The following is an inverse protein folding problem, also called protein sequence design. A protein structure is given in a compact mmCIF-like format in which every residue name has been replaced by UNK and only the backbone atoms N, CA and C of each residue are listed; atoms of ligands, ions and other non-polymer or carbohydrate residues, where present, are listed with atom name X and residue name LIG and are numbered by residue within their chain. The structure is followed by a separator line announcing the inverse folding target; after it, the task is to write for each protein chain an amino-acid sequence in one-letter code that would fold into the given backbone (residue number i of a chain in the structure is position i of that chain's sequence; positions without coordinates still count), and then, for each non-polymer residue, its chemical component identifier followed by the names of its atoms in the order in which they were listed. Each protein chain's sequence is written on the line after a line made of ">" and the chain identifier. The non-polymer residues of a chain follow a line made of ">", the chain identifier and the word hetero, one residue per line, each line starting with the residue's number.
data_IF_699070595356
#
_entry.id   IF_699070595356
#
_cell.length_a   1.000
_cell.length_b   1.000
_cell.length_c   1.000
_cell.angle_alpha   90.00
_cell.angle_beta   90.00
_cell.angle_gamma   90.00
#
_symmetry.space_group_name_H-M   'P 1'
#
loop_
_entity.id
_entity.type
_entity.pdbx_description
1 polymer ?
#
# COMPACT_ATOMS: atom_id res chain seq x y z
N UNK A 1 -14.75 -33.05 -53.12
CA UNK A 1 -15.44 -32.01 -52.19
C UNK A 1 -14.73 -32.86 -50.58
N UNK A 2 -13.80 -32.39 -49.81
CA UNK A 2 -13.37 -32.89 -48.31
C UNK A 2 -13.25 -32.12 -47.56
N UNK A 3 -14.41 -31.37 -46.62
CA UNK A 3 -14.19 -30.57 -45.74
C UNK A 3 -13.28 -31.16 -44.60
N UNK A 4 -12.16 -30.17 -44.43
CA UNK A 4 -11.46 -30.38 -43.42
C UNK A 4 -12.06 -29.71 -42.07
N UNK A 5 -11.91 -30.34 -41.33
CA UNK A 5 -13.18 -29.99 -39.62
C UNK A 5 -11.27 -29.13 -39.24
N UNK A 6 -11.18 -28.18 -39.23
CA UNK A 6 -10.08 -27.40 -37.90
C UNK A 6 -10.61 -27.32 -36.84
N UNK A 7 -10.17 -28.65 -35.97
CA UNK A 7 -10.55 -28.62 -34.53
C UNK A 7 -9.67 -27.31 -33.99
N UNK A 8 -10.12 -25.89 -33.36
CA UNK A 8 -9.52 -25.18 -32.52
C UNK A 8 -9.27 -25.74 -31.12
N UNK A 9 -8.32 -26.18 -30.19
CA UNK A 9 -7.79 -26.47 -29.17
C UNK A 9 -7.92 -25.02 -28.52
N UNK A 10 -8.52 -24.76 -27.70
CA UNK A 10 -8.91 -23.38 -27.09
C UNK A 10 -7.80 -24.02 -25.77
N UNK A 11 -6.91 -23.10 -25.49
CA UNK A 11 -5.70 -23.39 -23.96
C UNK A 11 -7.41 -23.04 -22.84
N UNK A 12 -7.51 -24.35 -22.35
CA UNK A 12 -8.09 -23.94 -20.96
C UNK A 12 -7.34 -23.76 -19.85
N UNK A 13 -7.53 -22.24 -19.89
CA UNK A 13 -6.56 -22.03 -18.57
C UNK A 13 -6.86 -22.58 -17.40
N UNK A 14 -6.32 -23.39 -16.47
CA UNK A 14 -6.43 -23.83 -16.00
C UNK A 14 -6.02 -23.10 -14.36
N UNK A 15 -6.97 -22.46 -13.96
CA UNK A 15 -6.91 -21.85 -12.38
C UNK A 15 -6.07 -22.81 -11.95
N UNK A 16 -5.03 -22.92 -11.69
CA UNK A 16 -4.04 -23.67 -10.61
C UNK A 16 -4.61 -23.26 -8.98
N UNK A 17 -5.53 -23.76 -8.92
CA UNK A 17 -6.14 -23.03 -7.56
C UNK A 17 -5.16 -23.96 -5.97
N UNK A 18 -3.93 -23.39 -6.04
CA UNK A 18 -2.70 -23.91 -4.72
C UNK A 18 -3.53 -25.19 -3.90
N UNK A 19 -3.40 -26.22 -3.84
CA UNK A 19 -3.90 -27.35 -3.10
C UNK A 19 -3.93 -26.83 -1.50
N UNK A 20 -4.76 -27.01 -1.23
CA UNK A 20 -5.09 -26.67 0.12
C UNK A 20 -4.13 -27.49 1.27
N UNK A 21 -3.44 -26.91 2.32
CA UNK A 21 -2.53 -28.00 2.90
C UNK A 21 -3.16 -28.30 4.12
N UNK A 22 -2.92 -29.05 5.06
CA UNK A 22 -3.82 -30.01 5.65
C UNK A 22 -2.64 -29.26 7.36
N UNK A 23 -3.53 -28.41 8.10
CA UNK A 23 -2.99 -28.24 9.51
C UNK A 23 -3.61 -29.50 10.77
N UNK A 24 -3.01 -29.46 11.48
CA UNK A 24 -3.47 -30.21 12.65
C UNK A 24 -3.08 -29.30 14.27
N UNK A 25 -3.89 -29.17 14.92
CA UNK A 25 -3.91 -28.24 16.03
C UNK A 25 -4.02 -29.36 17.31
N UNK A 26 -3.26 -30.00 18.08
CA UNK A 26 -3.95 -30.15 19.66
C UNK A 26 -3.44 -29.77 20.55
N UNK A 27 -4.23 -29.42 21.36
CA UNK A 27 -4.42 -28.77 22.69
C UNK A 27 -4.36 -29.36 24.08
N UNK A 28 -4.18 -28.70 25.33
CA UNK A 28 -4.01 -29.48 26.78
C UNK A 28 -4.04 -28.80 27.52
N UNK A 29 -5.41 -28.14 27.82
CA UNK A 29 -5.21 -26.48 28.45
C UNK A 29 -6.15 -26.90 30.27
N UNK A 30 -5.68 -26.13 31.33
CA UNK A 30 -5.90 -26.60 31.91
C UNK A 30 -6.84 -24.97 32.04
N UNK A 31 -8.45 -25.13 32.87
CA UNK A 31 -9.08 -23.75 33.22
C UNK A 31 -10.31 -23.57 31.64
N UNK A 32 -10.18 -24.54 30.58
CA UNK A 32 -11.64 -24.97 29.89
C UNK A 32 -12.42 -25.50 30.54
N UNK A 33 -13.58 -24.87 29.80
CA UNK A 33 -14.66 -25.50 30.33
C UNK A 33 -15.32 -26.76 29.21
N UNK A 34 -15.61 -27.39 30.35
CA UNK A 34 -16.16 -29.04 29.61
C UNK A 34 -17.20 -28.70 28.63
N UNK A 35 -17.11 -29.58 27.52
CA UNK A 35 -18.04 -29.25 25.93
C UNK A 35 -17.83 -27.79 25.59
N UNK A 36 -17.14 -27.15 26.10
CA UNK A 36 -17.26 -25.88 25.32
C UNK A 36 -16.08 -25.76 24.31
N UNK A 37 -16.66 -24.70 23.07
CA UNK A 37 -16.33 -24.52 21.66
C UNK A 37 -14.88 -23.95 21.86
N UNK A 38 -14.45 -24.95 21.04
CA UNK A 38 -12.93 -23.99 20.72
C UNK A 38 -13.31 -23.84 19.18
N UNK A 39 -12.50 -23.13 18.73
CA UNK A 39 -12.58 -22.27 16.67
C UNK A 39 -10.97 -21.99 16.59
N UNK A 40 -10.85 -22.32 15.21
CA UNK A 40 -9.41 -21.56 14.75
C UNK A 40 -9.89 -20.66 13.57
N UNK A 41 -9.91 -19.49 13.45
CA UNK A 41 -10.14 -18.52 11.84
C UNK A 41 -9.47 -17.47 11.83
N UNK A 42 -9.44 -17.12 10.23
CA UNK A 42 -8.49 -16.01 9.84
C UNK A 42 -8.41 -14.74 10.69
N UNK A 43 -7.22 -14.53 11.01
CA UNK A 43 -7.19 -12.85 11.38
C UNK A 43 -7.79 -11.93 10.90
N UNK A 44 -7.48 -11.91 9.76
CA UNK A 44 -7.61 -11.03 8.48
C UNK A 44 -9.33 -11.12 7.89
N UNK A 45 -9.44 -12.20 8.08
CA UNK A 45 -11.02 -12.43 7.89
C UNK A 45 -11.76 -13.68 9.04
N UNK A 46 -12.28 -12.79 10.55
CA UNK A 46 -12.92 -13.31 11.18
C UNK A 46 -14.01 -14.41 11.47
N UNK A 47 -14.61 -14.41 9.82
CA UNK A 47 -15.79 -14.96 9.61
C UNK A 47 -15.26 -16.44 9.06
N UNK A 48 -14.32 -16.42 8.74
CA UNK A 48 -13.45 -17.67 7.99
C UNK A 48 -13.04 -18.45 9.11
N UNK A 49 -14.05 -19.69 9.19
CA UNK A 49 -13.54 -20.32 10.23
C UNK A 49 -12.86 -21.53 9.58
N UNK A 50 -11.73 -22.23 9.87
CA UNK A 50 -10.68 -23.03 9.35
C UNK A 50 -11.25 -24.70 10.21
N UNK A 51 -11.73 -24.57 11.22
CA UNK A 51 -11.70 -25.38 12.51
C UNK A 51 -12.64 -25.08 13.23
N UNK A 52 -13.25 -26.05 13.94
CA UNK A 52 -13.85 -26.64 15.12
C UNK A 52 -13.65 -27.47 16.01
N UNK A 53 -13.73 -27.46 17.18
CA UNK A 53 -13.40 -28.63 17.43
C UNK A 53 -14.59 -28.68 19.44
N UNK A 54 -14.54 -29.47 19.96
CA UNK A 54 -15.57 -29.78 21.40
C UNK A 54 -14.13 -30.06 22.52
N UNK A 55 -14.02 -29.75 23.42
CA UNK A 55 -13.36 -29.71 24.78
C UNK A 55 -13.47 -30.82 25.36
N UNK A 56 -12.76 -31.77 25.49
CA UNK A 56 -13.14 -33.22 26.28
C UNK A 56 -12.05 -33.12 27.62
N UNK A 57 -12.19 -33.17 28.93
CA UNK A 57 -11.29 -33.17 30.24
C UNK A 57 -9.92 -32.33 29.73
N UNK A 58 -10.13 -31.27 29.54
CA UNK A 58 -9.24 -29.92 28.72
C UNK A 58 -8.23 -30.04 27.36
N UNK A 59 -8.94 -31.14 26.82
CA UNK A 59 -8.64 -31.32 25.44
C UNK A 59 -9.26 -30.74 24.12
N UNK A 60 -8.45 -30.77 23.48
CA UNK A 60 -9.42 -30.78 21.76
C UNK A 60 -8.20 -30.80 20.82
N UNK A 61 -8.67 -31.46 19.48
CA UNK A 61 -8.23 -31.69 18.52
C UNK A 61 -8.75 -30.55 17.51
N UNK A 62 -8.47 -29.11 16.50
CA UNK A 62 -8.22 -29.23 15.58
C UNK A 62 -7.79 -29.86 14.43
N UNK A 63 -8.53 -30.07 12.73
CA UNK A 63 -7.81 -29.99 11.74
C UNK A 63 -8.66 -29.28 10.76
N UNK A 64 -7.69 -29.43 9.65
CA UNK A 64 -8.30 -28.19 8.75
C UNK A 64 -7.50 -27.88 7.45
N UNK A 65 -7.18 -27.14 6.74
CA UNK A 65 -6.93 -26.80 5.34
C UNK A 65 -6.40 -25.13 5.21
N UNK A 66 -5.50 -24.66 5.20
CA UNK A 66 -5.35 -23.34 4.58
C UNK A 66 -4.39 -23.58 3.31
N UNK A 67 -4.84 -22.23 2.21
CA UNK A 67 -4.22 -22.00 1.55
C UNK A 67 -3.09 -22.11 1.15
N UNK A 68 -2.42 -21.18 2.54
CA UNK A 68 -1.02 -20.77 2.61
C UNK A 68 -0.96 -19.97 4.02
N UNK A 69 0.68 -19.95 4.62
CA UNK A 69 0.65 -19.83 5.81
C UNK A 69 -0.15 -18.42 6.55
N UNK A 70 -0.52 -17.80 7.39
CA UNK A 70 -1.53 -16.55 7.55
C UNK A 70 -1.33 -16.41 9.09
N UNK A 71 -1.88 -15.33 9.73
CA UNK A 71 -2.03 -15.14 10.74
C UNK A 71 -3.37 -15.15 11.07
N UNK A 72 -3.58 -16.29 12.35
CA UNK A 72 -4.96 -16.74 12.62
C UNK A 72 -5.27 -16.85 14.13
N UNK A 73 -6.30 -16.57 14.34
CA UNK A 73 -6.74 -16.56 16.04
C UNK A 73 -7.69 -17.60 16.58
N UNK A 74 -7.08 -17.97 17.75
CA UNK A 74 -7.46 -19.47 18.14
C UNK A 74 -8.43 -18.87 19.60
N UNK A 75 -9.88 -19.06 19.12
CA UNK A 75 -10.82 -18.42 20.12
C UNK A 75 -11.38 -19.53 21.26
N UNK A 76 -10.70 -19.38 22.40
CA UNK A 76 -10.75 -20.27 23.81
C UNK A 76 -12.08 -19.77 24.16
N UNK A 77 -13.48 -20.40 23.61
CA UNK A 77 -14.58 -19.40 23.79
C UNK A 77 -15.31 -19.38 24.95
N UNK A 78 -14.75 -20.70 26.42
CA UNK A 78 -14.90 -20.44 27.63
C UNK A 78 -14.33 -19.60 28.65
N UNK A 79 -13.48 -19.01 28.11
CA UNK A 79 -12.70 -18.37 28.96
C UNK A 79 -12.74 -17.01 28.18
N UNK A 80 -13.50 -16.76 26.75
CA UNK A 80 -13.51 -15.65 26.10
C UNK A 80 -11.89 -14.78 25.79
N UNK A 81 -11.12 -16.23 25.69
CA UNK A 81 -9.94 -15.36 25.56
C UNK A 81 -9.53 -15.95 23.62
N UNK A 82 -8.19 -15.26 23.40
CA UNK A 82 -8.06 -15.29 21.88
C UNK A 82 -6.34 -15.84 22.08
N UNK A 83 -5.86 -16.59 21.49
CA UNK A 83 -4.13 -16.51 21.25
C UNK A 83 -3.85 -16.67 19.68
N UNK A 84 -3.04 -15.39 19.44
CA UNK A 84 -2.57 -15.45 17.81
C UNK A 84 -1.78 -16.86 17.51
N UNK A 85 -2.07 -17.49 16.78
CA UNK A 85 -0.84 -18.28 15.59
C UNK A 85 -0.89 -17.92 14.54
N UNK A 86 0.66 -17.94 14.07
CA UNK A 86 0.83 -17.97 12.74
C UNK A 86 0.75 -19.27 12.37
N UNK A 87 -0.54 -20.22 11.67
CA UNK A 87 -0.78 -21.12 10.93
C UNK A 87 0.40 -21.31 9.88
N UNK A 88 0.38 -22.31 9.56
CA UNK A 88 1.22 -23.53 8.49
C UNK A 88 1.29 -24.61 8.37
N UNK A 89 0.97 -25.17 7.48
CA UNK A 89 0.40 -26.92 7.04
C UNK A 89 1.69 -27.61 8.07
N UNK A 90 1.68 -27.73 9.22
CA UNK A 90 2.17 -27.96 10.13
C UNK A 90 1.25 -28.90 11.62
N UNK A 91 1.80 -29.66 12.49
CA UNK A 91 1.27 -30.05 13.40
C UNK A 91 2.01 -29.44 14.62
N UNK A 92 0.60 -28.62 15.33
CA UNK A 92 0.76 -27.80 16.55
C UNK A 92 0.32 -28.48 17.74
N UNK A 93 0.94 -28.33 18.93
CA UNK A 93 0.90 -29.02 19.85
C UNK A 93 1.03 -27.33 20.94
N UNK A 94 -0.37 -27.45 22.02
CA UNK A 94 -0.53 -26.38 22.82
C UNK A 94 -1.02 -26.91 24.12
N UNK A 95 0.14 -26.56 25.20
CA UNK A 95 -0.31 -26.77 26.64
C UNK A 95 0.11 -25.56 27.71
N UNK A 96 -0.72 -26.14 28.51
CA UNK A 96 -0.86 -24.79 29.60
C UNK A 96 -2.35 -24.54 30.25
N UNK A 97 -2.07 -23.00 30.83
CA UNK A 97 -3.43 -22.73 31.27
C UNK A 97 -4.27 -21.67 30.47
N UNK A 98 -5.31 -21.62 29.95
CA UNK A 98 -6.35 -20.74 29.44
C UNK A 98 -6.44 -19.41 29.75
N UNK A 99 -5.90 -19.79 31.47
CA UNK A 99 -6.55 -17.66 31.82
C UNK A 99 -4.74 -17.02 31.89
N UNK A 100 -3.76 -17.82 30.82
CA UNK A 100 -2.23 -17.53 30.91
C UNK A 100 -1.89 -17.50 29.96
N UNK A 101 -2.60 -16.92 28.66
CA UNK A 101 -2.25 -17.23 27.24
C UNK A 101 -0.40 -16.83 27.12
N UNK A 102 0.13 -16.08 28.25
CA UNK A 102 1.37 -15.79 27.60
C UNK A 102 2.45 -16.53 28.03
N UNK A 103 1.99 -17.74 29.25
CA UNK A 103 2.69 -18.51 29.33
C UNK A 103 2.31 -20.20 28.59
N UNK A 104 1.76 -20.41 27.72
CA UNK A 104 1.55 -21.36 26.86
C UNK A 104 2.65 -21.50 26.15
N UNK A 105 2.50 -23.07 26.32
CA UNK A 105 3.94 -23.92 25.11
C UNK A 105 2.98 -24.40 24.49
N UNK A 106 3.72 -23.39 22.74
CA UNK A 106 3.33 -23.80 22.07
C UNK A 106 4.78 -24.58 20.95
N UNK A 107 4.18 -25.68 20.19
CA UNK A 107 5.30 -26.14 19.87
C UNK A 107 5.05 -27.29 18.21
N UNK A 108 5.83 -27.17 17.66
CA UNK A 108 5.67 -28.09 16.74
C UNK A 108 5.59 -27.42 14.92
N UNK A 109 5.58 -25.88 14.72
CA UNK A 109 5.29 -25.14 13.81
C UNK A 109 6.81 -24.10 14.00
N UNK A 110 7.60 -24.26 13.20
CA UNK A 110 8.87 -23.26 13.12
C UNK A 110 8.48 -21.91 12.58
N UNK A 111 7.03 -21.59 11.54
CA UNK A 111 6.51 -20.60 11.42
C UNK A 111 5.86 -20.01 12.93
N UNK A 112 5.33 -20.83 13.39
CA UNK A 112 4.72 -19.86 14.70
C UNK A 112 6.25 -19.37 15.39
N UNK A 113 6.86 -20.32 15.73
CA UNK A 113 8.12 -19.95 16.69
C UNK A 113 9.04 -19.15 15.98
N UNK A 114 9.16 -18.67 14.15
CA UNK A 114 9.54 -17.20 14.47
C UNK A 114 8.63 -15.91 14.16
N UNK A 115 7.06 -15.98 14.57
CA UNK A 115 6.36 -15.35 14.80
C UNK A 115 6.54 -14.78 16.22
N UNK A 116 6.68 -15.91 17.20
CA UNK A 116 7.49 -15.53 18.55
C UNK A 116 8.54 -15.41 18.83
N UNK A 117 9.45 -15.21 18.02
CA UNK A 117 10.69 -14.44 17.85
C UNK A 117 10.38 -13.00 17.38
N UNK A 118 9.61 -12.29 16.55
CA UNK A 118 9.17 -11.24 16.00
C UNK A 118 8.35 -10.71 17.05
N UNK A 119 7.54 -11.59 17.90
CA UNK A 119 6.52 -10.88 19.01
C UNK A 119 7.77 -9.96 19.80
N UNK A 120 8.42 -10.95 20.53
CA UNK A 120 9.25 -11.14 21.47
C UNK A 120 10.32 -9.70 21.19
N UNK A 121 10.70 -9.33 19.77
CA UNK A 121 11.86 -8.39 19.38
C UNK A 121 10.97 -7.28 19.63
N UNK A 122 9.39 -7.10 18.36
CA UNK A 122 8.93 -5.96 17.88
C UNK A 122 7.79 -5.29 19.22
N UNK A 123 7.45 -5.86 20.23
CA UNK A 123 6.30 -5.72 20.55
C UNK A 123 6.40 -5.20 21.54
N UNK A 124 7.95 -5.20 22.35
CA UNK A 124 8.21 -3.79 23.62
C UNK A 124 8.39 -2.66 22.25
N UNK A 125 8.90 -2.62 21.26
CA UNK A 125 9.05 -1.70 20.58
C UNK A 125 8.11 -0.60 20.01
N UNK A 126 7.04 -1.33 19.76
CA UNK A 126 5.85 -1.19 19.02
C UNK A 126 4.99 -0.71 20.49
N UNK A 127 5.46 -0.68 21.50
CA UNK A 127 4.71 -0.05 22.62
C UNK A 127 5.07 0.84 23.08
N UNK A 128 6.32 0.87 23.07
CA UNK A 128 7.12 2.61 23.01
C UNK A 128 6.77 3.54 22.00
N UNK A 129 6.83 3.00 20.87
CA UNK A 129 6.37 4.03 20.03
C UNK A 129 4.83 4.66 19.55
N UNK A 130 3.80 3.46 20.53
CA UNK A 130 2.82 3.94 20.90
C UNK A 130 2.50 5.00 21.66
N UNK A 131 3.12 4.89 22.93
CA UNK A 131 3.53 5.70 23.39
C UNK A 131 4.09 7.13 23.13
N UNK A 132 5.26 7.07 22.56
CA UNK A 132 5.67 8.34 21.84
C UNK A 132 4.87 9.12 21.07
N UNK A 133 4.15 8.44 20.03
CA UNK A 133 2.97 8.87 19.09
C UNK A 133 2.25 9.32 19.91
N UNK A 134 1.68 9.72 20.68
CA UNK A 134 0.72 10.17 21.89
C UNK A 134 1.54 11.15 22.40
N UNK A 135 2.48 11.01 22.69
CA UNK A 135 2.95 12.22 23.06
C UNK A 135 3.55 13.55 22.18
N UNK A 136 4.04 12.64 21.16
CA UNK A 136 4.10 13.52 19.79
C UNK A 136 3.48 14.49 19.58
N UNK A 137 2.01 13.48 19.34
CA UNK A 137 0.46 14.18 18.96
C UNK A 137 0.27 15.52 20.10
N UNK A 138 0.45 14.93 20.95
CA UNK A 138 0.27 16.16 21.82
C UNK A 138 1.04 18.06 21.80
N UNK A 139 2.26 17.64 20.98
CA UNK A 139 3.02 19.04 20.78
C UNK A 139 2.51 19.37 19.80
N UNK A 140 2.65 21.59 20.14
CA UNK A 140 2.17 22.47 18.90
C UNK A 140 3.07 22.28 18.54
N UNK A 141 3.67 22.19 16.97
CA UNK A 141 4.57 22.73 16.43
C UNK A 141 5.93 22.01 16.42
N UNK A 142 6.09 20.33 16.65
CA UNK A 142 7.47 19.83 17.01
C UNK A 142 8.04 20.32 16.15
N UNK A 143 9.41 20.43 16.34
CA UNK A 143 10.62 20.87 15.24
C UNK A 143 11.38 19.87 15.64
N UNK A 144 12.51 19.10 14.68
CA UNK A 144 13.02 17.74 14.49
C UNK A 144 14.29 17.52 15.49
N UNK A 145 14.42 19.07 15.53
CA UNK A 145 15.72 19.21 16.91
C UNK A 145 15.16 19.14 18.56
N UNK A 146 13.82 19.14 18.92
CA UNK A 146 13.11 18.81 19.83
C UNK A 146 13.72 17.31 20.37
N UNK A 147 14.34 16.99 21.89
CA UNK A 147 14.47 15.81 22.48
C UNK A 147 13.66 14.75 21.67
N UNK A 148 12.34 14.94 22.15
CA UNK A 148 11.26 14.01 21.56
C UNK A 148 11.17 13.33 20.28
N UNK A 149 11.77 14.25 19.29
CA UNK A 149 11.26 13.65 18.14
C UNK A 149 12.82 13.07 17.71
N UNK A 150 13.91 13.75 18.40
CA UNK A 150 15.06 12.52 18.46
C UNK A 150 15.29 10.78 19.11
N UNK A 151 14.22 10.96 19.84
CA UNK A 151 14.27 9.88 20.54
C UNK A 151 13.39 8.93 19.42
N UNK A 152 12.47 9.41 18.77
CA UNK A 152 11.12 9.01 18.08
C UNK A 152 12.37 8.41 16.74
N UNK A 153 13.13 9.16 16.28
CA UNK A 153 14.03 8.93 15.22
C UNK A 153 14.50 7.72 15.92
N UNK A 154 15.40 8.15 16.96
CA UNK A 154 16.14 6.98 16.96
C UNK A 154 15.22 5.38 17.38
N UNK A 155 14.09 5.14 17.58
CA UNK A 155 13.60 4.30 17.84
C UNK A 155 12.85 3.64 16.54
N UNK A 156 12.40 4.20 15.53
CA UNK A 156 12.00 3.90 14.47
C UNK A 156 13.27 3.85 13.85
N UNK A 157 14.66 4.47 14.16
CA UNK A 157 15.92 3.82 13.37
C UNK A 157 16.17 2.28 14.14
N UNK A 158 15.77 1.94 15.35
CA UNK A 158 16.17 0.44 15.41
C UNK A 158 15.08 -0.51 15.39
N UNK A 159 13.65 0.17 15.10
CA UNK A 159 12.58 -0.97 14.27
C UNK A 159 13.66 -1.42 12.78
N UNK A 160 13.52 -0.23 12.33
CA UNK A 160 14.25 -0.68 11.04
C UNK A 160 15.82 -1.94 11.11
N UNK A 161 16.33 -1.49 12.01
CA UNK A 161 17.61 -2.06 12.16
C UNK A 161 17.29 -3.67 12.46
N UNK A 162 16.25 -3.86 13.76
CA UNK A 162 15.05 -5.32 13.66
C UNK A 162 14.82 -5.90 12.68
N UNK A 163 13.94 -5.21 11.91
CA UNK A 163 13.65 -5.58 10.48
C UNK A 163 14.49 -6.81 9.29
N UNK A 164 16.27 -5.82 9.36
CA UNK A 164 16.85 -5.93 8.46
C UNK A 164 17.86 -7.27 9.33
N UNK A 165 17.69 -6.84 10.64
CA UNK A 165 18.22 -8.39 10.98
C UNK A 165 17.36 -9.83 10.88
N UNK A 166 16.39 -9.00 11.19
CA UNK A 166 15.33 -10.54 11.15
C UNK A 166 15.36 -11.24 9.24
N UNK A 167 15.19 -9.91 8.22
CA UNK A 167 15.17 -10.51 7.17
C UNK A 167 16.61 -11.19 6.71
N UNK A 168 17.55 -11.08 6.92
CA UNK A 168 18.83 -11.51 6.80
C UNK A 168 18.55 -13.15 7.65
N UNK A 169 18.40 -13.40 8.33
CA UNK A 169 18.08 -14.37 9.30
C UNK A 169 16.55 -15.45 8.93
N UNK A 170 15.79 -14.96 8.42
CA UNK A 170 14.47 -15.44 7.95
C UNK A 170 14.09 -15.10 6.81
N UNK A 171 14.84 -14.80 5.74
CA UNK A 171 14.06 -14.64 4.75
C UNK A 171 13.09 -15.42 3.76
N UNK A 172 13.31 -16.97 4.40
CA UNK A 172 12.39 -17.62 3.69
C UNK A 172 10.98 -18.26 4.29
N UNK A 173 11.24 -17.42 5.59
CA UNK A 173 9.84 -17.50 6.39
C UNK A 173 8.34 -16.69 6.09
N UNK A 174 7.48 -16.90 6.49
CA UNK A 174 5.93 -16.29 5.84
C UNK A 174 6.02 -14.86 6.98
N UNK A 175 6.77 -14.73 8.15
CA UNK A 175 6.31 -14.26 9.12
C UNK A 175 7.79 -13.17 8.53
N UNK A 176 8.57 -13.06 7.44
CA UNK A 176 9.42 -12.19 6.81
C UNK A 176 8.42 -10.62 6.36
N UNK A 177 7.70 -11.77 5.25
CA UNK A 177 6.93 -10.88 4.60
C UNK A 177 5.66 -10.39 5.66
N UNK A 178 5.00 -10.69 6.60
CA UNK A 178 4.42 -10.04 7.72
C UNK A 178 4.83 -8.82 8.60
N UNK A 179 5.92 -8.91 8.51
CA UNK A 179 7.08 -8.20 9.89
C UNK A 179 7.05 -6.93 8.54
N UNK A 180 7.41 -7.21 6.72
CA UNK A 180 7.21 -6.07 6.20
C UNK A 180 5.65 -5.14 5.97
N UNK A 181 4.36 -5.99 6.14
CA UNK A 181 3.11 -5.26 6.34
C UNK A 181 3.11 -4.54 7.22
N UNK A 182 3.31 -4.95 8.12
CA UNK A 182 2.51 -4.33 9.70
C UNK A 182 3.88 -3.10 9.99
N UNK A 183 5.05 -3.03 9.37
CA UNK A 183 5.91 -1.96 9.40
C UNK A 183 5.71 -0.81 8.00
N UNK A 184 4.91 -0.97 7.15
CA UNK A 184 4.73 -0.21 5.85
C UNK A 184 4.55 1.41 6.48
N UNK A 185 3.54 1.42 7.26
CA UNK A 185 3.62 3.01 8.39
C UNK A 185 4.66 3.45 8.38
N UNK A 186 5.75 3.11 8.61
CA UNK A 186 6.85 3.20 9.50
C UNK A 186 7.96 3.86 8.63
N UNK A 187 7.58 3.26 7.22
CA UNK A 187 8.66 3.34 6.30
C UNK A 187 8.50 4.65 5.14
N UNK A 188 8.94 5.64 5.10
CA UNK A 188 8.79 6.63 4.48
C UNK A 188 9.70 6.42 2.40
N UNK A 189 10.50 6.20 3.02
CA UNK A 189 11.88 5.50 1.95
C UNK A 189 10.77 3.93 1.49
N UNK A 190 10.49 4.52 0.14
CA UNK A 190 9.97 3.88 -0.56
C UNK A 190 11.03 2.64 -1.60
N UNK A 191 12.05 2.81 -1.79
CA UNK A 191 12.99 2.59 -2.08
C UNK A 191 13.60 1.26 -1.31
N UNK A 192 13.98 1.32 0.27
CA UNK A 192 13.85 0.64 1.23
C UNK A 192 12.76 -0.52 1.58
N UNK A 193 11.58 0.10 1.30
CA UNK A 193 10.59 -0.99 1.49
C UNK A 193 11.14 -2.39 -0.14
N UNK A 194 11.22 -1.72 -1.16
CA UNK A 194 11.36 -2.10 -2.19
C UNK A 194 12.56 -3.72 -2.08
N UNK A 195 13.76 -2.69 -1.63
CA UNK A 195 14.92 -3.96 -1.24
C UNK A 195 14.63 -4.56 -0.33
N UNK A 196 13.86 -4.20 0.52
CA UNK A 196 13.28 -5.46 1.80
C UNK A 196 12.28 -6.52 1.03
N UNK A 197 11.43 -6.38 0.12
CA UNK A 197 10.89 -7.08 -0.78
C UNK A 197 11.69 -8.15 -1.47
N UNK A 198 12.79 -7.04 -2.10
CA UNK A 198 13.57 -8.22 -3.08
C UNK A 198 14.17 -9.21 -2.01
N UNK A 199 14.76 -8.94 -0.71
CA UNK A 199 15.19 -10.03 0.10
C UNK A 199 14.19 -11.28 0.57
N UNK A 200 13.40 -10.96 0.48
CA UNK A 200 12.06 -12.23 0.71
C UNK A 200 12.68 -13.31 -0.61
N UNK A 201 12.55 -14.73 0.12
CA UNK A 201 12.84 -15.70 -0.81
C UNK A 201 11.51 -15.90 -1.77
N UNK A 202 11.60 -15.88 -3.34
CA UNK A 202 10.91 -16.11 -4.50
C UNK A 202 9.41 -16.60 -4.08
N UNK A 203 9.91 -17.63 -3.49
CA UNK A 203 8.65 -18.60 -3.03
C UNK A 203 7.62 -17.48 -1.88
N UNK A 204 7.86 -16.81 -1.93
CA UNK A 204 7.32 -15.95 -0.93
C UNK A 204 6.02 -15.17 -1.78
N UNK A 205 6.64 -14.46 -2.52
CA UNK A 205 5.93 -13.37 -3.21
C UNK A 205 4.66 -14.16 -4.01
N UNK A 206 3.86 -14.60 -3.80
CA UNK A 206 2.75 -15.33 -4.19
C UNK A 206 2.04 -15.33 -2.77
N UNK A 207 2.36 -14.72 -1.42
CA UNK A 207 1.90 -15.00 -0.17
C UNK A 207 1.01 -13.54 0.22
N UNK A 208 0.33 -13.46 0.61
CA UNK A 208 -0.78 -12.69 0.93
C UNK A 208 -0.08 -11.22 1.83
N UNK A 209 0.49 -11.59 2.54
CA UNK A 209 1.55 -10.58 2.78
C UNK A 209 2.95 -10.18 1.68
N UNK A 210 2.90 -10.67 1.24
CA UNK A 210 4.27 -10.26 0.28
C UNK A 210 3.04 -9.60 -0.93
N UNK A 211 1.47 -10.08 -1.02
CA UNK A 211 0.93 -9.17 -2.46
C UNK A 211 1.10 -7.46 -1.79
N UNK A 212 0.66 -7.59 -0.61
CA UNK A 212 0.50 -6.29 0.18
C UNK A 212 1.73 -5.34 -0.28
N UNK A 213 2.67 -5.63 0.42
CA UNK A 213 3.64 -5.12 0.33
C UNK A 213 4.12 -4.74 -1.28
N UNK A 214 4.05 -5.97 -2.16
CA UNK A 214 4.17 -5.54 -3.66
C UNK A 214 3.11 -4.64 -4.49
N UNK A 215 2.34 -4.56 -3.80
CA UNK A 215 0.79 -3.39 -4.44
C UNK A 215 1.55 -2.36 -3.61
N UNK A 216 1.74 -2.30 -2.80
CA UNK A 216 2.44 -0.45 -1.95
C UNK A 216 3.41 -0.06 -2.72
N UNK A 217 4.47 -0.86 -2.97
CA UNK A 217 5.44 -0.58 -4.01
C UNK A 217 5.35 -0.38 -5.61
N UNK A 218 4.31 -0.67 -5.99
CA UNK A 218 3.73 -0.66 -7.32
C UNK A 218 3.06 0.31 -7.17
N UNK A 219 1.96 0.66 -5.95
CA UNK A 219 1.69 2.25 -6.17
C UNK A 219 2.63 3.66 -6.25
N UNK A 220 3.46 3.25 -5.24
CA UNK A 220 4.50 4.34 -5.00
C UNK A 220 5.20 4.72 -6.54
N UNK A 221 5.77 3.46 -7.33
CA UNK A 221 5.55 4.00 -8.81
C UNK A 221 5.30 4.50 -9.54
N UNK A 222 3.43 5.02 -8.98
CA UNK A 222 3.08 5.73 -9.87
C UNK A 222 3.45 7.41 -9.69
N UNK A 223 3.46 7.48 -10.55
CA UNK A 223 3.78 9.47 -10.92
C UNK A 223 5.04 9.41 -10.16
N UNK A 224 6.22 8.50 -10.18
CA UNK A 224 7.38 8.92 -9.24
C UNK A 224 8.66 9.52 -10.78
N UNK A 225 9.40 10.38 -9.92
CA UNK A 225 10.51 11.10 -10.76
C UNK A 225 11.02 9.97 -11.34
N UNK A 226 11.64 9.90 -13.02
CA UNK A 226 12.63 8.93 -13.61
C UNK A 226 11.74 8.03 -14.27
N UNK A 227 10.06 7.74 -13.50
CA UNK A 227 9.46 7.11 -14.63
C UNK A 227 8.25 7.82 -16.04
N UNK A 228 8.12 6.69 -16.48
CA UNK A 228 7.36 7.04 -17.93
C UNK A 228 5.97 7.25 -17.21
N UNK A 229 5.75 8.77 -18.06
CA UNK A 229 3.95 9.01 -17.78
C UNK A 229 2.92 8.16 -18.54
N UNK A 230 1.97 7.95 -17.43
CA UNK A 230 0.82 6.80 -17.98
C UNK A 230 -0.03 7.66 -18.87
N UNK A 231 -0.18 7.19 -19.93
CA UNK A 231 -0.63 7.67 -21.23
C UNK A 231 -2.39 7.81 -20.67
N UNK A 232 -3.13 8.74 -21.64
CA UNK A 232 -4.41 8.67 -21.55
C UNK A 232 -5.18 9.43 -22.28
N UNK A 233 -6.57 9.40 -22.86
CA UNK A 233 -7.17 10.12 -23.27
C UNK A 233 -8.08 10.62 -22.44
N UNK A 234 -8.61 12.07 -23.30
CA UNK A 234 -10.21 12.71 -22.17
C UNK A 234 -10.24 13.52 -23.05
N UNK A 235 -11.74 14.21 -22.95
CA UNK A 235 -12.19 15.33 -23.85
C UNK A 235 -11.83 16.40 -23.32
N UNK A 236 -11.49 17.43 -24.31
CA UNK A 236 -11.62 18.80 -23.94
C UNK A 236 -12.50 19.50 -23.85
N UNK A 237 -12.51 20.66 -23.26
CA UNK A 237 -14.06 21.65 -23.37
C UNK A 237 -14.37 21.68 -24.54
N UNK A 238 -13.81 21.67 -25.31
CA UNK A 238 -15.37 21.02 -26.74
C UNK A 238 -15.84 20.11 -27.00
N UNK A 239 -15.49 18.80 -26.30
CA UNK A 239 -15.65 17.46 -26.48
C UNK A 239 -15.06 16.95 -27.52
N UNK A 240 -13.72 17.37 -27.44
CA UNK A 240 -12.65 17.01 -28.50
C UNK A 240 -11.81 15.91 -27.59
N UNK A 241 -11.29 14.38 -28.05
CA UNK A 241 -10.77 13.59 -27.25
C UNK A 241 -8.88 14.10 -27.42
N UNK A 242 -8.14 14.46 -26.51
CA UNK A 242 -7.22 14.63 -26.34
C UNK A 242 -6.29 13.21 -25.66
N UNK A 243 -5.25 13.30 -26.08
CA UNK A 243 -4.38 12.52 -25.50
C UNK A 243 -2.65 12.66 -25.08
N UNK A 244 -2.53 12.03 -23.66
CA UNK A 244 -1.54 13.08 -23.64
C UNK A 244 -0.10 12.55 -23.97
N UNK A 245 -0.36 11.69 -25.19
CA UNK A 245 0.79 11.11 -26.25
C UNK A 245 0.85 12.15 -27.09
N UNK A 246 -0.10 12.79 -27.45
CA UNK A 246 -0.25 14.34 -28.55
C UNK A 246 0.74 15.18 -28.30
N UNK A 247 1.09 15.35 -26.93
CA UNK A 247 2.46 16.56 -26.18
C UNK A 247 3.45 15.69 -26.73
N UNK A 248 3.70 14.47 -27.23
CA UNK A 248 5.27 14.07 -27.18
C UNK A 248 5.96 15.68 -27.73
N UNK A 249 7.64 15.38 -27.44
CA UNK A 249 8.45 16.56 -28.31
C UNK A 249 8.48 17.82 -27.39
N UNK A 250 7.24 17.82 -26.38
CA UNK A 250 7.25 19.14 -25.46
C UNK A 250 7.81 18.55 -23.88
N UNK A 251 7.84 19.59 -22.96
CA UNK A 251 8.08 19.92 -21.84
C UNK A 251 6.36 19.67 -21.81
N UNK A 252 6.08 19.10 -20.56
CA UNK A 252 4.26 19.21 -20.48
C UNK A 252 4.33 19.27 -18.94
N UNK A 253 3.38 20.29 -18.74
CA UNK A 253 2.82 20.07 -17.22
C UNK A 253 0.97 19.25 -17.09
N UNK A 254 1.28 18.03 -16.40
CA UNK A 254 0.20 17.89 -16.11
C UNK A 254 -0.73 18.70 -15.00
N UNK A 255 -1.33 19.24 -14.85
CA UNK A 255 -1.80 20.19 -13.87
C UNK A 255 -3.55 19.44 -13.33
N UNK A 256 -3.85 18.73 -12.05
CA UNK A 256 -4.62 18.30 -11.84
C UNK A 256 -5.49 19.25 -10.51
N UNK A 257 -6.61 20.02 -11.22
CA UNK A 257 -7.53 20.86 -10.42
C UNK A 257 -8.69 20.89 -10.62
N UNK A 258 -9.67 21.58 -9.86
CA UNK A 258 -10.76 22.01 -9.90
C UNK A 258 -10.97 23.42 -9.39
N UNK A 259 -12.66 23.88 -10.64
CA UNK A 259 -13.20 25.28 -10.02
C UNK A 259 -13.20 25.08 -8.83
N UNK A 260 -13.74 24.36 -7.78
CA UNK A 260 -13.72 24.35 -6.28
C UNK A 260 -12.85 24.26 -5.29
N UNK A 261 -11.87 24.18 -5.89
CA UNK A 261 -10.90 23.79 -5.09
C UNK A 261 -9.90 25.40 -4.75
N UNK A 262 -10.37 25.97 -4.06
CA UNK A 262 -9.55 26.72 -4.07
C UNK A 262 -8.47 27.37 -3.19
N UNK A 263 -7.44 26.17 -2.91
CA UNK A 263 -5.85 26.50 -2.95
C UNK A 263 -5.53 26.31 -4.38
N UNK A 264 -6.04 25.53 -5.41
CA UNK A 264 -5.93 25.61 -6.85
C UNK A 264 -5.60 26.81 -7.43
N UNK A 265 -6.86 27.28 -7.23
CA UNK A 265 -7.06 28.82 -7.72
C UNK A 265 -6.02 30.05 -7.03
N UNK A 266 -5.85 29.76 -6.08
CA UNK A 266 -4.71 30.87 -5.22
C UNK A 266 -3.04 30.40 -6.20
N UNK A 267 -3.03 29.22 -6.55
CA UNK A 267 -1.67 28.84 -7.34
C UNK A 267 -1.77 28.98 -8.45
N UNK A 268 -3.07 29.28 -9.18
CA UNK A 268 -3.10 29.17 -10.74
C UNK A 268 -2.69 30.42 -11.60
N UNK A 269 -2.25 31.51 -10.82
CA UNK A 269 -1.76 33.09 -11.13
C UNK A 269 -0.11 32.58 -11.17
N UNK A 270 0.74 31.76 -10.54
CA UNK A 270 1.79 31.57 -10.53
C UNK A 270 2.04 30.41 -11.55
N UNK A 271 0.94 29.11 -11.98
CA UNK A 271 0.66 28.56 -13.34
C UNK A 271 0.79 29.53 -14.34
N UNK A 272 -0.12 30.60 -14.67
CA UNK A 272 -0.32 31.40 -15.68
C UNK A 272 1.08 32.14 -16.15
N UNK A 273 1.76 32.97 -14.91
CA UNK A 273 3.18 33.46 -14.94
C UNK A 273 4.02 32.56 -15.75
N UNK A 274 4.28 31.00 -15.02
CA UNK A 274 4.93 29.97 -15.73
C UNK A 274 5.00 29.98 -17.16
N UNK A 275 3.65 29.46 -17.97
CA UNK A 275 3.20 29.43 -18.75
C UNK A 275 3.91 30.52 -19.60
N UNK A 276 3.25 31.53 -19.25
CA UNK A 276 3.63 33.02 -19.97
C UNK A 276 5.15 32.68 -20.28
N UNK A 277 6.01 33.27 -19.40
CA UNK A 277 7.59 32.96 -19.08
C UNK A 277 7.97 31.85 -20.33
N UNK A 278 7.42 30.48 -20.15
CA UNK A 278 8.11 29.33 -21.08
C UNK A 278 7.34 28.88 -21.94
N UNK A 279 5.81 29.37 -22.54
CA UNK A 279 5.25 28.86 -23.91
C UNK A 279 6.21 28.46 -25.38
N UNK A 280 7.02 29.72 -25.52
CA UNK A 280 7.36 29.66 -26.72
C UNK A 280 9.03 29.16 -26.30
N UNK A 281 9.11 28.18 -25.25
CA UNK A 281 10.28 27.27 -24.96
C UNK A 281 10.13 25.85 -25.26
N UNK A 282 9.37 25.35 -25.50
CA UNK A 282 8.83 24.05 -26.19
C UNK A 282 7.90 23.28 -24.86
N UNK A 283 7.78 24.43 -23.78
CA UNK A 283 6.92 23.85 -23.04
C UNK A 283 5.17 24.66 -22.86
N UNK A 284 4.14 23.44 -21.93
CA UNK A 284 2.97 23.70 -22.23
C UNK A 284 2.32 23.10 -20.85
N UNK A 285 1.03 22.94 -21.01
CA UNK A 285 0.26 22.31 -19.94
C UNK A 285 -0.89 22.01 -20.48
N UNK A 286 -1.30 20.72 -19.44
CA UNK A 286 -2.41 19.83 -19.82
C UNK A 286 -3.03 20.15 -18.34
N UNK A 287 -4.02 20.68 -18.35
CA UNK A 287 -4.88 20.51 -17.01
C UNK A 287 -6.18 19.40 -17.33
N UNK A 288 -6.08 18.61 -15.97
CA UNK A 288 -6.73 17.80 -15.78
C UNK A 288 -7.80 17.73 -14.65
N UNK A 289 -9.13 18.32 -14.87
CA UNK A 289 -10.30 19.06 -14.18
C UNK A 289 -10.86 18.24 -13.51
N UNK A 290 -11.29 18.05 -12.44
CA UNK A 290 -11.93 16.95 -11.22
C UNK A 290 -13.38 17.85 -11.13
N UNK A 291 -13.49 18.87 -12.08
CA UNK A 291 -15.10 19.24 -11.64
C UNK A 291 -16.31 18.16 -11.95
N UNK A 292 -17.54 18.35 -11.59
CA UNK A 292 -18.70 17.57 -11.88
C UNK A 292 -19.62 18.44 -12.90
N UNK A 293 -19.34 20.11 -13.18
CA UNK A 293 -20.22 20.54 -14.15
C UNK A 293 -19.48 21.38 -15.13
N UNK A 294 -20.19 21.39 -16.29
CA UNK A 294 -19.00 22.08 -17.15
C UNK A 294 -19.21 23.55 -17.56
N UNK A 295 -20.29 23.99 -16.63
CA UNK A 295 -20.24 25.44 -16.82
C UNK A 295 -19.34 26.01 -15.68
N UNK A 296 -19.27 25.41 -14.66
CA UNK A 296 -18.21 25.60 -13.36
C UNK A 296 -16.64 25.59 -14.12
N UNK A 297 -16.70 24.82 -14.11
CA UNK A 297 -15.05 24.34 -14.95
C UNK A 297 -14.56 25.32 -16.03
N UNK A 298 -15.56 25.48 -17.57
CA UNK A 298 -15.42 26.62 -18.32
C UNK A 298 -15.34 28.04 -17.61
N UNK A 299 -15.93 28.70 -16.59
CA UNK A 299 -16.02 29.90 -16.36
C UNK A 299 -14.94 29.95 -15.04
N UNK A 300 -14.57 29.05 -14.19
CA UNK A 300 -13.14 28.98 -13.63
C UNK A 300 -11.91 29.24 -14.54
N UNK A 301 -11.67 28.45 -15.43
CA UNK A 301 -10.59 28.39 -16.73
C UNK A 301 -10.92 30.42 -17.28
N UNK A 302 -11.67 30.75 -17.51
CA UNK A 302 -11.70 32.49 -17.85
C UNK A 302 -11.33 33.08 -16.62
N UNK A 303 -12.05 32.80 -15.61
CA UNK A 303 -11.72 33.91 -14.54
C UNK A 303 -10.47 33.74 -14.24
N UNK A 304 -9.48 32.17 -14.54
CA UNK A 304 -7.68 32.47 -13.83
C UNK A 304 -7.34 32.76 -15.13
N UNK A 305 -7.93 32.77 -16.60
CA UNK A 305 -6.99 33.28 -17.49
C UNK A 305 -5.98 31.71 -18.35
N UNK A 306 -6.96 30.49 -18.18
CA UNK A 306 -5.91 29.38 -17.91
C UNK A 306 -6.08 29.17 -19.41
N UNK A 307 -5.05 29.77 -20.83
CA UNK A 307 -5.09 29.76 -21.90
C UNK A 307 -4.68 27.98 -22.26
N UNK A 308 -4.33 27.47 -21.88
CA UNK A 308 -3.55 25.87 -21.88
C UNK A 308 -4.74 24.86 -22.29
N UNK A 309 -4.62 23.69 -22.80
CA UNK A 309 -5.36 22.70 -23.18
C UNK A 309 -6.11 22.04 -21.58
N UNK A 310 -7.59 22.06 -21.88
CA UNK A 310 -8.01 21.62 -20.20
C UNK A 310 -9.13 20.42 -20.45
N UNK A 311 -8.98 19.01 -20.14
CA UNK A 311 -9.22 17.77 -20.01
C UNK A 311 -9.99 17.88 -18.78
N UNK A 312 -11.70 17.16 -19.09
CA UNK A 312 -11.92 16.84 -18.19
C UNK A 312 -13.45 15.62 -18.09
N UNK A 313 -13.59 14.37 -17.39
CA UNK A 313 -14.72 13.36 -17.58
C UNK A 313 -16.00 14.28 -16.94
N UNK A 314 -15.69 15.19 -15.80
CA UNK A 314 -16.79 15.78 -15.00
C UNK A 314 -17.13 14.82 -14.14
N UNK A 315 -16.38 13.59 -13.58
CA UNK A 315 -16.87 12.43 -12.48
C UNK A 315 -16.08 12.78 -11.17
N UNK A 316 -15.90 14.42 -11.09
CA UNK A 316 -14.98 14.08 -9.54
C UNK A 316 -14.13 13.73 -9.08
N UNK A 317 -13.78 13.03 -7.93
CA UNK A 317 -13.05 12.15 -7.50
C UNK A 317 -12.85 10.57 -8.58
N UNK A 318 -14.25 10.76 -8.93
CA UNK A 318 -14.10 9.56 -10.17
C UNK A 318 -13.51 9.57 -11.37
N UNK A 319 -12.80 10.76 -11.69
CA UNK A 319 -12.00 11.09 -12.80
C UNK A 319 -11.35 9.87 -13.32
N UNK A 320 -11.01 9.51 -14.30
CA UNK A 320 -10.46 7.96 -14.85
C UNK A 320 -8.92 8.69 -14.53
N UNK A 321 -8.29 9.88 -15.25
CA UNK A 321 -7.40 9.94 -15.50
C UNK A 321 -6.70 10.28 -13.79
N UNK A 322 -7.43 10.64 -12.67
CA UNK A 322 -6.99 11.05 -11.24
C UNK A 322 -6.80 9.99 -11.03
N UNK A 323 -7.67 8.88 -11.03
CA UNK A 323 -7.76 7.61 -10.84
C UNK A 323 -5.92 6.33 -11.26
N UNK A 324 -5.78 6.97 -12.37
CA UNK A 324 -4.90 6.42 -13.05
C UNK A 324 -3.78 6.67 -12.44
N UNK A 325 -3.46 8.11 -12.17
CA UNK A 325 -2.68 8.61 -11.38
C UNK A 325 -2.27 8.53 -9.91
N UNK A 326 -3.61 7.93 -9.20
CA UNK A 326 -3.91 7.74 -7.99
C UNK A 326 -3.55 9.16 -7.59
N UNK A 327 -4.70 10.40 -7.96
CA UNK A 327 -4.61 11.34 -7.31
C UNK A 327 -5.54 11.58 -5.90
N UNK A 328 -5.53 11.48 -4.78
CA UNK A 328 -5.83 11.78 -3.71
C UNK A 328 -6.40 13.13 -3.02
N UNK A 329 -5.06 13.48 -3.69
CA UNK A 329 -5.75 15.89 -3.12
C UNK A 329 -5.54 16.21 -4.38
N UNK A 330 -6.20 17.62 -4.48
CA UNK A 330 -5.80 18.31 -5.50
C UNK A 330 -5.27 19.93 -4.52
N UNK A 331 -4.07 20.49 -4.99
CA UNK A 331 -3.60 20.58 -6.58
C UNK A 331 -2.46 19.35 -6.56
N UNK A 332 -2.37 19.12 -7.24
CA UNK A 332 -0.85 18.44 -7.76
C UNK A 332 -0.58 18.26 -9.16
N UNK A 333 0.69 18.28 -9.66
CA UNK A 333 1.39 18.50 -10.77
C UNK A 333 2.40 17.35 -10.66
N UNK A 334 2.49 16.63 -12.55
CA UNK A 334 3.60 16.11 -13.09
C UNK A 334 4.29 17.22 -14.28
N UNK A 335 5.63 17.33 -14.23
CA UNK A 335 6.30 17.38 -15.20
C UNK A 335 6.82 16.60 -15.95
N UNK A 336 6.39 16.58 -17.24
CA UNK A 336 6.69 15.01 -18.26
C UNK A 336 8.03 15.95 -19.02
N UNK A 337 9.14 15.57 -19.86
CA UNK A 337 10.16 15.47 -20.11
C UNK A 337 9.28 15.21 -21.93
N UNK A 338 9.81 15.75 -22.80
CA UNK A 338 9.94 15.22 -24.37
C UNK A 338 9.51 13.66 -24.58
N UNK A 339 10.70 13.10 -23.89
CA UNK A 339 10.62 11.75 -24.38
C UNK A 339 9.30 11.02 -23.38
N UNK A 340 8.43 11.40 -22.31
CA UNK A 340 7.51 11.24 -22.11
C UNK A 340 8.07 10.76 -20.13
N UNK A 341 9.25 11.07 -19.99
CA UNK A 341 9.20 10.78 -18.44
C UNK A 341 8.92 11.77 -17.54
N UNK A 342 8.61 11.56 -16.51
CA UNK A 342 8.07 12.71 -15.52
C UNK A 342 9.50 12.71 -14.45
N UNK A 343 9.56 14.43 -14.73
CA UNK A 343 10.90 14.78 -14.18
C UNK A 343 10.84 15.97 -13.07
N UNK A 344 9.22 16.13 -12.16
CA UNK A 344 9.25 17.04 -11.40
C UNK A 344 7.80 16.82 -10.79
N UNK A 345 7.22 16.77 -10.08
CA UNK A 345 6.43 16.48 -9.28
C UNK A 345 5.79 17.71 -7.93
N UNK A 346 4.62 17.89 -7.70
CA UNK A 346 3.96 18.87 -7.11
C UNK A 346 4.70 19.62 -6.66
N UNK A 347 5.31 20.36 -8.04
CA UNK A 347 5.63 21.86 -7.77
C UNK A 347 5.09 22.64 -8.00
N UNK A 348 5.27 23.63 -7.32
CA UNK A 348 4.73 25.02 -6.81
C UNK A 348 5.03 26.59 -6.65
N UNK A 349 4.41 27.35 -7.09
CA UNK A 349 5.34 28.32 -6.94
C UNK A 349 6.34 29.03 -7.43
N UNK A 350 7.42 29.28 -6.59
CA UNK A 350 9.00 29.66 -7.28
C UNK A 350 9.75 28.24 -7.34
N UNK A 351 9.26 26.95 -7.16
CA UNK A 351 9.49 25.92 -6.92
C UNK A 351 9.60 24.96 -8.51
N UNK A 352 7.74 25.23 -9.39
CA UNK A 352 7.87 25.31 -10.54
C UNK A 352 9.07 26.24 -11.72
N UNK A 353 8.76 28.08 -10.97
CA UNK A 353 9.27 28.75 -11.76
C UNK A 353 11.35 28.29 -11.71
N UNK A 354 11.95 27.77 -11.01
CA UNK A 354 13.11 27.61 -10.99
C UNK A 354 13.42 25.67 -11.52
N UNK A 355 12.33 25.10 -11.10
CA UNK A 355 12.89 24.01 -12.50
C UNK A 355 12.41 24.12 -13.84
N UNK A 356 11.66 25.16 -14.26
CA UNK A 356 11.54 25.42 -15.35
C UNK A 356 12.68 25.88 -15.76
N UNK A 357 12.96 27.03 -15.05
CA UNK A 357 14.40 27.99 -15.31
C UNK A 357 15.64 26.81 -15.62
N UNK A 358 15.68 25.89 -14.38
CA UNK A 358 17.02 24.63 -15.01
C UNK A 358 17.25 23.77 -16.21
N UNK A 359 15.49 23.41 -16.73
CA UNK A 359 15.45 22.74 -17.84
C UNK A 359 15.26 23.47 -19.07
N UNK A 360 15.27 24.98 -19.19
CA UNK A 360 14.13 25.53 -20.57
C UNK A 360 15.34 26.74 -20.55
N UNK A 361 16.42 27.28 -19.34
CA UNK A 361 16.94 28.36 -19.00
C UNK A 361 15.78 29.35 -19.19
N UNK A 362 16.25 30.47 -18.19
CA UNK A 362 15.63 31.61 -17.16
C UNK A 362 15.85 33.00 -18.41
N UNK A 363 16.58 32.91 -19.54
CA UNK A 363 16.67 34.11 -20.39
C UNK A 363 15.31 34.24 -21.37
#
# INVERSE_FOLDING_TARGET
>A
MKYLFLFILLPVLANAQTAAKKFMITGQLTGLSENSIVTISNFNDPTDTAAKATVKNGSFALSGSIAEPNLYQLNLNSVQKKVLLFLSPDAITIKGDATKLQELDIKGSPTHADFMEFQRTFNPLFEKLRDMNQRVGGLQNPQRTDTIMVQYAALVQNIHNNIDKFLEKKKSSPVAAFILVVTLSLDEDKDRVEKRYNKLDPSLHENFYAKIVKEEIDKSKIGAIGTDAIDFIQNDTTGKPISLSSFRGKYVLIDFWASWCKPCRLENPNVVRAYNKFKQKNFTILGVSLDRTRDAWIQAIKDDGLVWTHVSDLKFWNNEVAQKYRVEGIPINYLIDPNGKIIGKNLRGEELQMKLCEILGCN
#
